data_IF_608578196120
#
_entry.id   IF_608578196120
#
_cell.length_a   1.000
_cell.length_b   1.000
_cell.length_c   1.000
_cell.angle_alpha   90.00
_cell.angle_beta   90.00
_cell.angle_gamma   90.00
#
_symmetry.space_group_name_H-M   'P 1'
#
loop_
_entity.id
_entity.type
_entity.pdbx_description
1 polymer ?
#
# COMPACT_ATOMS: atom_id res chain seq x y z
N UNK A 1 -5.92 3.03 -21.11
CA UNK A 1 -5.02 3.42 -20.36
C UNK A 1 -4.87 4.37 -19.82
N UNK A 2 -4.51 4.54 -18.28
CA UNK A 2 -4.46 5.62 -17.42
C UNK A 2 -3.14 6.16 -17.92
N UNK A 3 -2.66 7.37 -18.22
CA UNK A 3 -1.32 7.94 -18.29
C UNK A 3 -1.19 8.65 -17.05
N UNK A 4 -2.22 9.33 -16.20
CA UNK A 4 -2.23 10.06 -15.32
C UNK A 4 -2.06 9.32 -13.93
N UNK A 5 -2.23 8.10 -13.64
CA UNK A 5 -1.64 7.84 -12.35
C UNK A 5 -0.68 7.29 -11.96
N UNK A 6 -0.08 7.99 -10.90
CA UNK A 6 1.11 8.02 -10.61
C UNK A 6 2.35 6.54 -10.20
N UNK A 7 1.23 5.90 -9.77
CA UNK A 7 0.90 4.53 -9.33
C UNK A 7 1.35 3.49 -10.89
N UNK A 8 0.61 3.13 -11.50
CA UNK A 8 0.71 2.82 -12.89
C UNK A 8 1.38 3.13 -13.44
N UNK A 9 2.57 4.41 -13.31
CA UNK A 9 3.75 5.10 -13.69
C UNK A 9 5.00 4.41 -13.20
N UNK A 10 4.58 3.66 -11.40
CA UNK A 10 5.33 3.75 -11.09
C UNK A 10 5.91 2.47 -11.67
N UNK A 11 4.63 1.38 -11.24
CA UNK A 11 4.58 -0.12 -11.64
C UNK A 11 4.98 -0.16 -13.10
N UNK A 12 5.22 0.62 -14.33
CA UNK A 12 5.55 -0.14 -15.22
C UNK A 12 7.16 1.00 -15.62
N UNK A 13 7.20 1.29 -14.58
CA UNK A 13 9.22 1.71 -14.32
C UNK A 13 9.56 3.03 -15.29
N UNK A 14 8.40 3.60 -15.69
CA UNK A 14 8.56 5.23 -16.16
C UNK A 14 9.02 6.21 -15.12
N UNK A 15 8.03 6.02 -13.52
CA UNK A 15 8.84 7.00 -12.74
C UNK A 15 9.72 5.85 -11.98
N UNK A 16 10.62 6.42 -11.32
CA UNK A 16 11.68 5.26 -10.47
C UNK A 16 10.89 5.63 -9.18
N UNK A 17 10.65 4.52 -7.73
CA UNK A 17 10.81 4.32 -6.93
C UNK A 17 11.64 3.27 -6.10
N UNK A 18 11.56 3.41 -4.94
CA UNK A 18 12.57 2.34 -4.00
C UNK A 18 11.55 1.42 -3.62
N UNK A 19 11.57 0.12 -4.79
CA UNK A 19 10.93 -1.03 -4.58
C UNK A 19 11.61 -1.82 -3.57
N UNK A 20 10.88 -2.40 -2.30
CA UNK A 20 10.91 -3.31 -1.40
C UNK A 20 10.07 -5.01 -1.86
N UNK A 21 9.53 -5.05 -2.29
CA UNK A 21 8.47 -5.83 -2.89
C UNK A 21 8.19 -5.91 -4.36
N UNK A 22 8.21 -7.00 -5.35
CA UNK A 22 7.37 -6.93 -6.08
C UNK A 22 7.24 -8.25 -6.80
N UNK A 23 6.16 -9.10 -7.31
CA UNK A 23 5.68 -9.96 -7.33
C UNK A 23 4.40 -9.79 -8.31
N UNK A 24 3.88 -10.98 -9.25
CA UNK A 24 2.78 -10.41 -10.37
C UNK A 24 1.93 -9.66 -10.21
N UNK A 25 1.23 -9.86 -8.99
CA UNK A 25 0.49 -8.87 -8.63
C UNK A 25 0.14 -7.76 -7.71
N UNK A 26 1.27 -7.75 -7.06
CA UNK A 26 1.81 -6.45 -5.69
C UNK A 26 3.37 -5.88 -5.99
N UNK A 27 3.22 -4.58 -6.05
CA UNK A 27 4.25 -3.77 -5.87
C UNK A 27 4.39 -3.15 -4.53
N UNK A 28 5.02 -3.02 -4.01
CA UNK A 28 5.28 -2.64 -2.83
C UNK A 28 6.29 -0.93 -2.79
N UNK A 29 6.48 -0.13 -2.53
CA UNK A 29 7.66 1.09 -2.41
C UNK A 29 7.64 1.52 -0.78
N UNK A 30 8.91 1.84 -0.64
CA UNK A 30 8.86 3.26 0.66
C UNK A 30 8.36 5.05 -0.02
N UNK A 31 7.30 4.93 0.68
CA UNK A 31 6.53 6.44 0.68
C UNK A 31 7.93 7.25 0.86
N UNK A 32 8.20 8.77 0.10
CA UNK A 32 8.51 9.42 0.02
C UNK A 32 8.65 10.56 1.30
N UNK A 33 7.58 10.27 1.73
CA UNK A 33 7.29 11.64 2.95
C UNK A 33 6.79 10.28 4.09
N UNK A 34 7.40 9.65 4.66
CA UNK A 34 7.19 8.85 5.61
C UNK A 34 7.05 9.60 7.17
N UNK A 35 5.71 8.89 7.57
CA UNK A 35 4.77 9.55 8.58
C UNK A 35 5.46 8.27 9.94
N UNK A 36 6.08 7.22 9.58
CA UNK A 36 6.53 6.54 10.73
C UNK A 36 8.32 6.36 9.99
N UNK A 37 8.93 5.42 11.40
CA UNK A 37 10.13 4.99 10.82
C UNK A 37 10.19 3.85 9.25
N UNK A 38 8.95 3.04 9.33
CA UNK A 38 8.61 2.66 8.40
C UNK A 38 7.32 2.77 7.55
N UNK A 39 7.29 2.80 6.69
CA UNK A 39 6.41 3.80 6.19
C UNK A 39 6.51 2.95 4.32
N UNK A 40 5.65 2.03 4.18
CA UNK A 40 5.86 1.09 3.12
C UNK A 40 4.32 1.40 2.44
N UNK A 41 4.03 1.68 0.98
CA UNK A 41 2.88 2.05 0.23
C UNK A 41 2.95 0.26 -0.81
N UNK A 42 1.47 -0.68 -0.40
CA UNK A 42 1.52 -1.77 -1.07
C UNK A 42 0.17 -1.67 -2.45
N UNK A 43 0.53 -2.01 -3.49
CA UNK A 43 -0.36 -1.68 -4.53
C UNK A 43 -0.55 -2.73 -5.42
N UNK A 44 -1.79 -2.90 -6.04
CA UNK A 44 -1.97 -3.71 -6.90
C UNK A 44 -1.36 -3.47 -8.77
N UNK A 45 -0.77 -3.90 -9.05
CA UNK A 45 -0.09 -3.91 -10.41
C UNK A 45 -1.04 -3.29 -11.39
N UNK A 46 -2.27 -4.17 -10.97
CA UNK A 46 -3.44 -3.73 -11.98
C UNK A 46 -4.15 -2.54 -11.24
N UNK A 47 -4.48 -1.08 -12.42
CA UNK A 47 -5.24 -0.59 -11.40
C UNK A 47 -6.42 -0.57 -11.34
N UNK A 48 -6.51 -0.25 -10.34
CA UNK A 48 -8.31 -0.16 -9.02
C UNK A 48 -8.21 0.89 -8.33
N UNK A 49 -8.96 1.65 -8.76
CA UNK A 49 -9.16 2.73 -7.88
C UNK A 49 -9.41 3.47 -6.91
N UNK A 50 -9.84 2.26 -6.01
CA UNK A 50 -10.28 2.49 -4.54
C UNK A 50 -10.57 1.20 -3.93
N UNK A 51 -10.67 0.70 -2.49
CA UNK A 51 -11.07 0.32 -2.07
C UNK A 51 -12.73 -0.75 -2.74
N UNK A 52 -13.72 0.45 -2.86
CA UNK A 52 -14.52 0.76 -2.70
C UNK A 52 -14.98 -0.29 -4.54
N UNK A 53 -13.60 -0.43 -5.24
CA UNK A 53 -14.10 -0.92 -6.63
C UNK A 53 -13.77 -2.61 -6.33
N UNK A 54 -13.37 -3.23 -5.27
CA UNK A 54 -13.09 -4.27 -5.24
C UNK A 54 -14.38 -4.97 -4.62
N UNK A 55 -14.41 -6.09 -5.16
CA UNK A 55 -15.69 -7.08 -4.84
C UNK A 55 -15.15 -8.28 -4.88
N UNK A 56 -15.98 -9.69 -5.10
CA UNK A 56 -16.01 -10.38 -4.48
C UNK A 56 -14.76 -11.60 -4.44
N UNK A 57 -14.89 -11.11 -6.62
CA UNK A 57 -13.47 -11.64 -7.55
C UNK A 57 -12.33 -10.99 -7.13
N UNK A 58 -11.90 -10.19 -6.69
CA UNK A 58 -11.10 -9.58 -5.84
C UNK A 58 -10.40 -10.00 -4.83
N UNK A 59 -11.28 -11.13 -4.14
CA UNK A 59 -10.39 -11.38 -2.63
C UNK A 59 -9.10 -11.93 -2.82
N UNK A 60 -8.58 -12.63 -3.87
CA UNK A 60 -7.38 -13.53 -3.89
C UNK A 60 -6.31 -11.87 -3.89
N UNK A 61 -6.98 -10.78 -4.57
CA UNK A 61 -5.69 -9.71 -4.81
C UNK A 61 -6.36 -9.18 -3.81
N UNK A 62 -7.04 -9.01 -2.62
CA UNK A 62 -7.30 -8.44 -1.65
C UNK A 62 -6.27 -9.02 -0.70
N UNK A 63 -6.45 -9.96 -0.26
CA UNK A 63 -6.00 -11.35 0.39
C UNK A 63 -4.62 -11.34 0.20
N UNK A 64 -4.00 -11.20 -0.75
CA UNK A 64 -2.34 -11.11 -1.49
C UNK A 64 -1.75 -9.85 -0.61
N UNK A 65 -2.79 -8.62 -0.87
CA UNK A 65 -2.06 -7.37 -0.57
C UNK A 65 -1.99 -7.64 1.02
N UNK A 66 -2.66 -8.48 1.51
CA UNK A 66 -2.49 -8.03 3.21
C UNK A 66 -1.12 -8.94 4.28
N UNK A 67 -1.45 -10.54 3.08
CA UNK A 67 -0.76 -11.07 2.96
C UNK A 67 0.95 -10.69 3.13
N UNK A 68 1.38 -9.69 2.00
CA UNK A 68 2.64 -9.61 1.45
C UNK A 68 2.79 -8.17 2.50
N UNK A 69 1.77 -7.34 2.96
CA UNK A 69 2.14 -6.23 4.35
C UNK A 69 2.39 -7.13 5.43
N UNK A 70 2.41 -8.49 5.61
CA UNK A 70 2.57 -9.26 7.00
C UNK A 70 3.95 -10.05 7.04
N UNK A 71 4.09 -10.46 5.60
CA UNK A 71 5.55 -11.16 5.25
C UNK A 71 6.86 -9.52 5.39
N UNK A 72 6.29 -8.19 4.89
CA UNK A 72 7.05 -6.83 5.04
C UNK A 72 7.44 -6.49 6.63
N UNK A 73 6.38 -6.93 7.24
CA UNK A 73 6.41 -6.13 8.41
C UNK A 73 7.20 -7.32 9.15
N UNK A 74 7.52 -8.41 9.04
CA UNK A 74 8.34 -9.02 9.80
C UNK A 74 9.89 -8.86 8.84
N UNK A 75 10.30 -8.50 7.55
CA UNK A 75 11.12 -8.30 7.01
C UNK A 75 11.54 -6.73 7.33
N UNK A 76 11.25 -6.00 7.81
CA UNK A 76 11.01 -4.56 8.09
C UNK A 76 11.65 -4.66 9.63
N UNK A 77 11.18 -5.84 10.63
CA UNK A 77 11.35 -5.80 12.07
C UNK A 77 10.64 -5.13 12.76
N UNK A 78 9.29 -5.28 12.15
CA UNK A 78 8.07 -4.65 12.65
C UNK A 78 7.07 -5.13 13.80
N UNK A 79 7.50 -6.70 13.17
CA UNK A 79 6.30 -7.30 13.22
C UNK A 79 6.04 -7.24 15.40
N UNK A 80 7.07 -7.55 15.39
CA UNK A 80 7.02 -7.78 17.11
C UNK A 80 6.39 -6.80 17.89
N UNK A 81 6.89 -5.40 17.51
CA UNK A 81 6.39 -4.32 18.13
C UNK A 81 4.91 -3.66 17.36
N UNK A 82 4.38 -4.93 16.63
CA UNK A 82 2.97 -4.16 16.00
C UNK A 82 3.05 -3.46 14.88
N UNK A 83 2.27 -3.26 13.97
CA UNK A 83 1.95 -2.30 12.86
C UNK A 83 1.05 -1.96 13.08
N UNK A 84 0.50 -0.83 12.12
CA UNK A 84 -1.29 -0.44 11.63
C UNK A 84 -0.79 -0.82 9.50
N UNK A 85 -1.72 -0.97 9.17
CA UNK A 85 -2.08 -1.31 7.90
C UNK A 85 -3.66 -0.38 7.74
N UNK A 86 -3.24 0.75 6.82
CA UNK A 86 -4.23 1.89 6.35
C UNK A 86 -4.54 1.70 5.02
N UNK A 87 -6.01 1.72 4.71
CA UNK A 87 -6.46 1.71 3.37
C UNK A 87 -7.72 3.09 3.11
N UNK A 88 -6.83 3.98 2.67
CA UNK A 88 -8.20 4.77 2.36
C UNK A 88 -8.63 4.66 1.31
N UNK A 89 -9.85 5.41 0.78
CA UNK A 89 -11.16 5.75 0.35
C UNK A 89 -11.99 6.60 -0.29
N UNK A 90 -12.14 7.44 -1.26
CA UNK A 90 -12.31 8.49 -1.08
C UNK A 90 -11.65 9.89 -0.65
N UNK A 91 -12.72 11.03 -0.61
CA UNK A 91 -12.49 12.21 0.05
C UNK A 91 -12.07 12.05 1.48
N UNK A 92 -13.17 11.47 2.01
CA UNK A 92 -13.36 11.92 3.43
C UNK A 92 -12.32 10.74 3.92
N UNK A 93 -11.96 9.76 3.46
CA UNK A 93 -11.34 8.65 3.53
C UNK A 93 -9.56 8.97 3.15
N UNK A 94 -9.44 10.55 3.17
CA UNK A 94 -8.00 10.73 2.73
C UNK A 94 -7.39 10.70 1.36
N UNK A 95 -8.08 9.54 0.51
CA UNK A 95 -7.02 9.03 -0.68
C UNK A 95 -6.49 9.90 -1.50
N UNK A 96 -5.22 10.25 -1.38
CA UNK A 96 -4.81 11.47 -2.23
C UNK A 96 -4.13 11.06 -3.87
N UNK A 97 -3.99 9.71 -3.92
CA UNK A 97 -3.73 9.05 -5.57
C UNK A 97 -4.88 7.77 -5.94
N UNK A 98 -5.33 8.07 -7.05
CA UNK A 98 -6.65 7.02 -7.72
C UNK A 98 -6.28 5.69 -7.81
N UNK A 99 -5.58 5.39 -7.19
CA UNK A 99 -4.93 3.72 -7.05
C UNK A 99 -5.03 3.18 -6.09
N UNK A 100 -5.58 2.21 -5.33
CA UNK A 100 -5.54 1.26 -4.57
C UNK A 100 -4.36 1.14 -3.85
N UNK A 101 -4.36 1.50 -2.86
CA UNK A 101 -2.84 1.23 -1.99
C UNK A 101 -3.03 0.96 -0.72
N UNK A 102 -1.78 -0.09 0.16
CA UNK A 102 -2.34 -0.06 1.68
C UNK A 102 -0.98 0.10 2.19
N UNK A 103 -0.95 1.70 3.10
CA UNK A 103 -0.15 1.62 4.16
C UNK A 103 0.05 0.63 5.27
N UNK A 104 1.43 0.14 4.73
CA UNK A 104 2.27 -0.40 5.92
C UNK A 104 3.28 0.54 6.93
N UNK A 105 2.72 1.18 8.09
CA UNK A 105 3.13 2.14 9.15
C UNK A 105 3.66 1.34 10.43
N UNK A 106 4.84 1.45 10.96
CA UNK A 106 5.35 0.97 11.82
C UNK A 106 6.60 1.40 12.42
N UNK A 107 7.23 0.79 13.57
CA UNK A 107 8.50 1.41 14.03
C UNK A 107 8.42 2.50 15.29
N UNK A 108 6.88 2.62 15.26
CA UNK A 108 6.63 3.70 16.84
C UNK A 108 4.88 3.45 17.01
N UNK A 109 4.87 3.72 18.33
CA UNK A 109 3.12 3.41 18.63
C UNK A 109 2.20 4.51 17.81
N UNK A 110 1.49 3.89 17.60
CA UNK A 110 0.20 4.78 16.94
C UNK A 110 -0.90 4.91 17.73
N UNK A 111 -2.08 5.66 18.40
CA UNK A 111 -2.40 6.30 18.90
C UNK A 111 -4.00 5.93 18.31
N UNK A 112 -5.37 5.95 19.17
CA UNK A 112 -6.43 5.82 18.94
C UNK A 112 -6.98 6.78 19.64
N UNK A 113 -7.99 7.41 18.80
CA UNK A 113 -8.42 7.32 17.50
C UNK A 113 -7.82 7.32 16.22
N UNK A 114 -8.06 6.36 15.20
CA UNK A 114 -6.88 6.83 13.76
C UNK A 114 -6.58 7.68 13.05
N UNK A 115 -7.61 8.34 13.66
CA UNK A 115 -7.64 9.99 12.49
C UNK A 115 -8.20 11.49 13.41
#
# INVERSE_FOLDING_TARGET
MSTDCLFCRIVSGEIPAARVHEDDLVIAIRDLHPVAPVHVLLMPRAHVGSALDLDESDAPLAGRLLACAAALARSEGIADGGFRLVVNAGDDGGQTVGHLHVHLLGGRRMDWPPG
#
